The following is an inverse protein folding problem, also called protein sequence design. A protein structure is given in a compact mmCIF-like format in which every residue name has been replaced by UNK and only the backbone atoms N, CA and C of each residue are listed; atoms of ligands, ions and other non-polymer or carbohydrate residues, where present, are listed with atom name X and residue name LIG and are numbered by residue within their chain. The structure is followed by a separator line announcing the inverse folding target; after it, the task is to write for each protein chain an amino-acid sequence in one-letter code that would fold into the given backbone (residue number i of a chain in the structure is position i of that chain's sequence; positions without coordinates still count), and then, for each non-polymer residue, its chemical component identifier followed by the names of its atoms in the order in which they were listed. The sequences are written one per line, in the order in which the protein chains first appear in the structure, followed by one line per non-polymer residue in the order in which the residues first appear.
data_IF_109731101185
#
_entry.id   IF_109731101185
#
_cell.length_a   1.000
_cell.length_b   1.000
_cell.length_c   1.000
_cell.angle_alpha   90.00
_cell.angle_beta   90.00
_cell.angle_gamma   90.00
#
_symmetry.space_group_name_H-M   'P 1'
#
loop_
_entity.id
_entity.type
_entity.pdbx_description
1 polymer ?
#
# COMPACT_ATOMS: atom_id res chain seq x y z
N UNK A 1 -6.20 -21.05 -22.25
CA UNK A 1 -6.35 -20.17 -20.69
C UNK A 1 -5.37 -20.01 -19.87
N UNK A 2 -4.10 -19.60 -20.32
CA UNK A 2 -2.61 -19.20 -19.93
C UNK A 2 -1.94 -18.88 -20.26
N UNK A 3 -1.73 -17.69 -21.47
CA UNK A 3 -1.04 -17.39 -21.76
C UNK A 3 -1.34 -16.05 -21.57
N UNK A 4 -2.44 -14.98 -21.06
CA UNK A 4 -2.50 -13.79 -20.77
C UNK A 4 -1.47 -13.76 -19.76
N UNK A 5 -0.76 -14.35 -18.72
CA UNK A 5 0.15 -14.19 -17.02
C UNK A 5 1.12 -14.15 -17.71
N UNK A 6 1.83 -13.78 -18.98
CA UNK A 6 3.39 -13.28 -19.08
C UNK A 6 2.98 -11.64 -19.30
N UNK A 7 2.14 -10.88 -19.49
CA UNK A 7 2.31 -10.05 -19.54
C UNK A 7 2.53 -9.04 -18.46
N UNK A 8 2.38 -9.77 -17.01
CA UNK A 8 2.37 -8.85 -15.90
C UNK A 8 4.24 -8.89 -15.32
N UNK A 9 5.48 -9.94 -16.10
CA UNK A 9 6.57 -9.64 -15.68
C UNK A 9 7.37 -8.44 -16.45
N UNK A 10 6.24 -8.02 -17.30
CA UNK A 10 7.22 -6.74 -17.86
C UNK A 10 7.04 -5.26 -17.51
N UNK A 11 6.72 -5.37 -16.43
CA UNK A 11 6.57 -3.85 -15.65
C UNK A 11 7.75 -3.41 -15.17
N UNK A 12 8.66 -4.04 -15.33
CA UNK A 12 10.22 -2.96 -15.61
C UNK A 12 10.72 -2.94 -16.37
N UNK A 13 9.65 -2.45 -17.71
CA UNK A 13 9.65 -1.97 -18.78
C UNK A 13 9.77 0.02 -18.52
N UNK A 14 8.49 0.30 -17.01
CA UNK A 14 8.31 1.37 -17.68
C UNK A 14 8.86 2.83 -16.54
N UNK A 15 10.21 2.55 -15.79
CA UNK A 15 11.77 3.14 -16.19
C UNK A 15 12.50 3.09 -16.91
N UNK A 16 12.91 2.68 -18.14
CA UNK A 16 13.94 2.62 -18.82
C UNK A 16 15.02 4.17 -18.31
N UNK A 17 15.03 3.94 -17.58
CA UNK A 17 15.45 5.93 -16.92
C UNK A 17 17.41 5.92 -17.78
N UNK A 18 17.64 4.87 -18.17
CA UNK A 18 18.93 4.90 -18.78
C UNK A 18 18.35 5.30 -20.52
N UNK A 19 17.83 5.07 -21.00
CA UNK A 19 17.15 5.17 -22.32
C UNK A 19 16.60 6.98 -22.20
N UNK A 20 15.88 7.19 -21.11
CA UNK A 20 14.92 8.63 -20.96
C UNK A 20 15.96 9.48 -21.22
N UNK A 21 16.76 9.56 -19.97
CA UNK A 21 18.33 9.96 -19.69
C UNK A 21 19.24 9.92 -20.31
N UNK A 22 19.60 8.96 -21.52
CA UNK A 22 20.33 9.08 -22.73
C UNK A 22 19.57 9.99 -23.59
N UNK A 23 18.70 9.68 -23.89
CA UNK A 23 17.80 10.34 -24.67
C UNK A 23 17.70 12.20 -24.23
N UNK A 24 17.40 12.84 -23.23
CA UNK A 24 17.67 13.71 -23.03
C UNK A 24 18.69 14.16 -22.41
N UNK A 25 19.64 13.54 -22.23
CA UNK A 25 21.01 13.99 -22.30
C UNK A 25 21.43 14.32 -23.32
N UNK A 26 21.30 13.64 -24.88
CA UNK A 26 21.58 13.49 -25.86
C UNK A 26 21.04 14.56 -26.80
N UNK A 27 19.85 14.97 -26.33
CA UNK A 27 19.19 16.67 -26.67
C UNK A 27 19.87 17.89 -25.82
N UNK A 28 20.46 17.93 -25.11
CA UNK A 28 21.19 19.03 -23.99
C UNK A 28 22.52 18.97 -24.48
N UNK A 29 23.02 18.04 -24.90
CA UNK A 29 24.31 17.91 -25.19
C UNK A 29 24.96 18.61 -26.60
N UNK A 30 23.74 19.09 -27.57
CA UNK A 30 23.36 19.78 -28.57
C UNK A 30 24.42 21.33 -28.71
N UNK A 31 24.34 22.07 -27.03
CA UNK A 31 24.96 22.71 -26.71
C UNK A 31 25.76 22.71 -25.28
N UNK A 32 26.34 22.06 -24.90
CA UNK A 32 27.10 21.53 -23.84
C UNK A 32 28.72 21.32 -23.67
N UNK A 33 29.65 21.69 -23.60
CA UNK A 33 30.75 20.76 -24.29
C UNK A 33 31.10 19.50 -22.84
N UNK A 34 31.59 18.67 -23.53
CA UNK A 34 31.38 16.93 -23.10
C UNK A 34 31.88 17.00 -21.24
N UNK A 35 31.15 17.09 -20.39
CA UNK A 35 30.79 16.46 -18.96
C UNK A 35 30.55 15.10 -18.82
N UNK A 36 30.98 14.27 -19.65
CA UNK A 36 30.45 13.08 -20.20
C UNK A 36 30.79 12.37 -18.50
N UNK A 37 32.51 12.03 -18.72
CA UNK A 37 33.30 11.33 -17.78
C UNK A 37 32.67 11.34 -16.44
N UNK A 38 32.48 12.22 -15.51
CA UNK A 38 32.39 12.81 -14.43
C UNK A 38 30.87 12.01 -14.29
N UNK A 39 30.02 12.91 -14.55
CA UNK A 39 28.55 12.72 -14.17
C UNK A 39 28.27 11.25 -14.60
N UNK A 40 28.55 10.59 -15.34
CA UNK A 40 28.70 9.32 -15.83
C UNK A 40 29.05 8.11 -14.77
N UNK A 41 29.97 8.59 -13.92
CA UNK A 41 30.56 7.93 -13.05
C UNK A 41 29.66 8.47 -11.50
N UNK A 42 29.12 9.17 -11.49
CA UNK A 42 28.47 9.49 -10.24
C UNK A 42 27.24 8.97 -10.27
N UNK A 43 26.47 8.48 -11.45
CA UNK A 43 25.27 7.97 -12.12
C UNK A 43 25.76 6.69 -11.55
N UNK A 44 26.32 5.91 -12.31
CA UNK A 44 26.42 4.39 -12.04
C UNK A 44 26.89 4.52 -10.61
N UNK A 45 27.26 4.44 -9.64
CA UNK A 45 27.30 4.45 -8.40
C UNK A 45 25.83 5.04 -7.45
N UNK A 46 25.19 5.91 -8.33
CA UNK A 46 23.81 6.54 -7.38
C UNK A 46 22.73 5.16 -7.96
N UNK A 47 22.75 4.97 -9.13
CA UNK A 47 21.70 4.51 -9.67
C UNK A 47 21.23 2.97 -8.91
N UNK A 48 22.12 2.18 -8.52
CA UNK A 48 21.86 1.09 -7.68
C UNK A 48 20.60 1.45 -6.35
N UNK A 49 21.32 2.57 -6.07
CA UNK A 49 20.99 3.08 -4.50
C UNK A 49 19.49 3.10 -5.03
N UNK A 50 19.17 4.02 -5.74
CA UNK A 50 18.12 4.73 -5.90
C UNK A 50 16.83 3.18 -6.91
N UNK A 51 17.80 2.73 -7.36
CA UNK A 51 16.55 1.38 -8.39
C UNK A 51 16.41 0.49 -7.05
N UNK A 52 17.34 0.50 -5.88
CA UNK A 52 17.11 0.10 -4.62
C UNK A 52 15.81 0.61 -3.59
N UNK A 53 15.81 2.24 -3.59
CA UNK A 53 14.85 2.57 -2.71
C UNK A 53 14.15 3.44 -3.15
N UNK A 54 14.13 3.61 -5.03
CA UNK A 54 12.73 4.58 -5.39
C UNK A 54 11.70 4.54 -4.85
N UNK A 55 10.82 3.12 -4.54
CA UNK A 55 9.75 2.76 -4.90
C UNK A 55 9.40 3.63 -2.73
N UNK A 56 9.81 3.50 -1.93
CA UNK A 56 10.37 3.79 -0.49
C UNK A 56 9.70 5.27 -0.55
N UNK A 57 10.84 6.09 -1.19
CA UNK A 57 11.63 7.44 -0.88
C UNK A 57 9.82 8.21 -1.67
N UNK A 58 9.57 7.46 -2.67
CA UNK A 58 8.33 7.77 -3.22
C UNK A 58 6.88 8.30 -2.29
N UNK A 59 7.54 7.01 -1.67
CA UNK A 59 5.65 6.83 -0.57
C UNK A 59 5.75 7.27 0.88
N UNK A 60 7.24 8.35 0.64
CA UNK A 60 6.86 8.56 1.87
C UNK A 60 5.93 9.71 2.24
N UNK A 61 5.58 10.41 1.12
CA UNK A 61 4.34 11.45 1.44
C UNK A 61 2.86 10.93 1.82
N UNK A 62 2.82 9.81 1.10
CA UNK A 62 1.32 9.26 1.25
C UNK A 62 1.38 8.50 2.69
N UNK A 63 2.49 7.76 3.01
CA UNK A 63 2.39 6.71 4.24
C UNK A 63 2.24 8.38 5.34
N UNK A 64 2.84 9.25 5.09
CA UNK A 64 2.84 10.63 5.87
C UNK A 64 1.30 10.93 6.20
N UNK A 65 0.91 11.75 5.27
CA UNK A 65 -0.35 11.71 5.17
C UNK A 65 -1.61 10.64 5.75
N UNK A 66 -1.58 9.92 4.89
CA UNK A 66 -2.42 8.82 5.72
C UNK A 66 -2.36 8.77 7.22
N UNK A 67 -0.90 8.32 7.51
CA UNK A 67 -0.14 8.28 9.15
C UNK A 67 -1.21 9.43 9.97
N UNK A 68 -1.16 10.75 9.41
CA UNK A 68 -1.37 11.77 9.93
C UNK A 68 -2.77 12.15 10.31
N UNK A 69 -3.40 12.06 9.11
CA UNK A 69 -4.77 12.31 9.11
C UNK A 69 -5.63 11.31 9.98
N UNK A 70 -5.20 9.99 9.88
CA UNK A 70 -5.67 9.15 10.68
C UNK A 70 -5.58 9.09 12.45
N UNK A 71 -4.37 9.54 12.31
CA UNK A 71 -3.87 10.02 14.13
C UNK A 71 -4.88 11.51 14.13
N UNK A 72 -5.05 12.08 13.50
CA UNK A 72 -6.26 13.46 13.72
C UNK A 72 -7.41 13.46 13.73
N UNK A 73 -7.71 12.15 13.26
CA UNK A 73 -9.20 11.41 13.11
C UNK A 73 -9.36 10.38 15.01
N UNK A 74 -8.36 9.53 15.11
CA UNK A 74 -8.42 9.12 15.96
C UNK A 74 -8.19 9.95 17.47
N UNK A 75 -7.52 10.85 17.41
CA UNK A 75 -7.21 12.25 18.95
C UNK A 75 -8.42 12.53 18.34
N UNK A 76 -8.66 13.69 17.50
CA UNK A 76 -9.13 14.63 17.78
C UNK A 76 -11.10 14.65 17.28
N UNK A 77 -11.28 14.01 15.88
CA UNK A 77 -12.59 14.21 15.85
C UNK A 77 -12.50 13.26 14.50
N UNK A 78 -13.45 12.14 14.09
CA UNK A 78 -13.07 10.87 13.49
C UNK A 78 -13.54 11.64 11.88
N UNK A 79 -14.32 12.71 11.52
CA UNK A 79 -14.85 13.70 10.53
C UNK A 79 -13.64 13.90 9.50
N UNK A 80 -12.25 13.73 10.09
CA UNK A 80 -11.36 14.33 9.41
C UNK A 80 -10.93 13.31 8.75
N UNK A 81 -11.05 11.52 9.22
CA UNK A 81 -10.68 10.61 8.41
C UNK A 81 -11.12 10.66 6.93
N UNK A 82 -12.90 11.43 6.59
CA UNK A 82 -13.42 11.29 5.22
C UNK A 82 -13.57 12.68 4.59
N UNK A 83 -13.57 13.81 5.47
CA UNK A 83 -13.72 15.44 5.20
C UNK A 83 -12.65 15.93 4.83
N UNK A 84 -11.14 15.59 5.06
CA UNK A 84 -10.22 16.25 5.10
C UNK A 84 -9.42 15.89 3.62
N UNK A 85 -9.95 16.71 3.15
CA UNK A 85 -9.14 16.13 1.55
C UNK A 85 -7.23 16.24 1.41
N UNK A 86 -7.32 14.84 0.74
CA UNK A 86 -6.01 15.53 0.48
C UNK A 86 -5.56 15.99 -0.80
N UNK A 87 -3.65 16.14 -0.17
CA UNK A 87 -3.62 17.18 -0.61
C UNK A 87 -3.57 17.28 -2.70
N UNK A 88 -3.75 17.71 -3.97
CA UNK A 88 -4.32 17.91 -4.85
C UNK A 88 -3.28 16.87 -5.55
N UNK A 89 -2.30 16.63 -5.56
CA UNK A 89 -0.87 15.85 -6.16
C UNK A 89 -1.15 14.48 -5.52
N UNK A 90 -1.65 14.67 -4.16
CA UNK A 90 -1.74 12.78 -3.68
C UNK A 90 -2.91 12.12 -4.05
N UNK A 91 -4.08 13.18 -4.16
CA UNK A 91 -5.48 12.62 -4.48
C UNK A 91 -5.71 11.55 -5.24
N UNK A 92 -5.10 11.66 -6.41
CA UNK A 92 -5.58 10.40 -7.20
C UNK A 92 -4.89 8.88 -6.58
N UNK A 93 -3.63 8.78 -6.46
CA UNK A 93 -3.05 8.06 -5.28
C UNK A 93 -4.02 7.31 -4.54
N UNK A 94 -4.73 8.00 -3.34
CA UNK A 94 -5.44 7.97 -2.22
C UNK A 94 -6.64 7.39 -2.58
N UNK A 95 -7.05 8.04 -3.62
CA UNK A 95 -8.27 7.48 -4.40
C UNK A 95 -8.51 5.79 -5.31
N UNK A 96 -7.19 5.76 -5.64
CA UNK A 96 -7.39 4.59 -6.13
C UNK A 96 -7.16 2.76 -5.28
N UNK A 97 -6.46 3.74 -4.49
CA UNK A 97 -6.50 2.81 -2.86
C UNK A 97 -7.86 2.94 -2.19
N UNK A 98 -8.09 4.16 -1.79
CA UNK A 98 -9.17 3.77 -1.18
C UNK A 98 -10.53 2.81 -1.40
N UNK A 99 -10.50 3.39 -2.89
CA UNK A 99 -11.36 2.72 -3.80
C UNK A 99 -11.37 1.06 -3.77
N UNK A 100 -10.41 0.73 -4.00
CA UNK A 100 -9.80 -0.85 -3.86
C UNK A 100 -9.90 -1.61 -2.95
N UNK A 101 -9.34 -0.83 -1.84
CA UNK A 101 -9.21 -1.45 0.05
C UNK A 101 -10.93 -1.39 0.48
N UNK A 102 -11.94 -0.35 -0.65
CA UNK A 102 -13.25 -0.58 -0.08
C UNK A 102 -14.21 -1.65 -0.94
N UNK A 103 -13.80 -2.06 -2.25
CA UNK A 103 -14.33 -2.70 -3.11
C UNK A 103 -14.17 -3.93 -2.48
N UNK A 104 -12.79 -4.28 -1.81
CA UNK A 104 -11.88 -5.75 -1.01
C UNK A 104 -12.86 -5.95 0.08
N UNK A 105 -13.21 -4.76 0.86
CA UNK A 105 -14.22 -4.82 2.43
C UNK A 105 -15.72 -5.32 1.37
N UNK A 106 -15.93 -4.73 0.62
CA UNK A 106 -17.85 -5.15 0.81
C UNK A 106 -17.49 -6.35 0.21
N UNK A 107 -16.69 -6.71 -1.13
CA UNK A 107 -16.53 -8.63 -1.53
C UNK A 107 -16.29 -9.12 -0.20
N UNK A 108 -15.65 -9.05 1.06
CA UNK A 108 -15.26 -9.83 2.21
C UNK A 108 -16.46 -10.09 2.75
N UNK A 109 -17.32 -9.16 2.63
CA UNK A 109 -18.89 -9.70 3.38
C UNK A 109 -19.72 -10.60 2.53
N UNK A 110 -19.24 -10.83 1.17
CA UNK A 110 -20.35 -11.65 0.42
C UNK A 110 -19.25 -12.90 0.99
N UNK A 111 -17.82 -13.01 0.82
CA UNK A 111 -17.17 -14.34 0.86
C UNK A 111 -17.48 -14.94 2.34
N UNK A 112 -17.14 -14.15 3.34
CA UNK A 112 -17.22 -14.91 4.57
C UNK A 112 -18.52 -14.73 5.13
N UNK A 113 -19.64 -14.27 4.29
CA UNK A 113 -21.31 -14.30 4.43
C UNK A 113 -21.64 -16.33 4.04
N UNK A 114 -21.02 -16.70 3.30
CA UNK A 114 -21.13 -18.52 3.23
C UNK A 114 -21.06 -19.27 4.07
N UNK A 115 -20.20 -18.55 5.34
CA UNK A 115 -20.19 -19.29 6.54
C UNK A 115 -21.25 -19.20 7.79
N UNK A 116 -22.32 -18.25 6.66
CA UNK A 116 -23.79 -18.58 7.59
C UNK A 116 -23.40 -17.57 9.02
N UNK A 117 -22.38 -17.29 9.53
CA UNK A 117 -22.39 -16.53 11.02
C UNK A 117 -22.36 -15.19 10.45
N UNK A 118 -23.30 -14.17 11.21
CA UNK A 118 -23.40 -12.71 11.21
C UNK A 118 -22.23 -12.00 11.65
N UNK A 119 -21.63 -12.39 12.79
CA UNK A 119 -19.93 -12.07 12.97
C UNK A 119 -19.07 -12.11 12.10
N UNK A 120 -18.79 -13.40 11.28
CA UNK A 120 -18.23 -13.33 10.67
C UNK A 120 -18.33 -12.44 8.67
N UNK A 121 -19.60 -12.74 8.73
CA UNK A 121 -19.84 -11.78 8.00
C UNK A 121 -19.65 -10.15 7.83
N UNK A 122 -19.96 -9.50 9.23
CA UNK A 122 -19.48 -8.59 9.23
C UNK A 122 -17.45 -8.35 9.58
N UNK A 123 -17.01 -9.29 10.35
CA UNK A 123 -15.81 -8.95 10.25
C UNK A 123 -14.82 -9.58 9.02
N UNK A 124 -15.49 -9.89 8.17
CA UNK A 124 -15.59 -10.68 7.14
C UNK A 124 -15.03 -9.34 6.30
N UNK A 125 -15.42 -8.62 6.17
CA UNK A 125 -15.29 -6.95 5.61
C UNK A 125 -13.59 -6.28 5.77
N UNK A 126 -13.28 -6.25 6.90
CA UNK A 126 -12.21 -5.69 7.19
C UNK A 126 -11.45 -6.61 7.31
N UNK A 127 -11.73 -7.97 7.35
CA UNK A 127 -10.67 -9.29 7.34
C UNK A 127 -10.06 -9.66 5.70
N UNK A 128 -11.35 -9.53 5.45
CA UNK A 128 -10.72 -9.35 3.56
C UNK A 128 -9.77 -8.13 3.14
N UNK A 129 -10.37 -7.20 3.44
CA UNK A 129 -9.43 -5.82 3.49
C UNK A 129 -8.08 -6.01 3.72
N UNK A 130 -7.58 -6.81 4.73
CA UNK A 130 -6.33 -6.94 4.90
C UNK A 130 -5.44 -8.09 4.95
N UNK A 131 -6.33 -8.98 4.86
CA UNK A 131 -5.63 -10.78 4.11
C UNK A 131 -5.48 -10.39 2.79
N UNK A 132 -6.03 -10.13 1.63
CA UNK A 132 -5.65 -9.78 0.36
C UNK A 132 -4.56 -9.20 0.47
N UNK A 133 -3.90 -7.61 0.77
CA UNK A 133 -2.82 -7.27 0.49
C UNK A 133 -1.65 -7.92 1.04
N UNK A 134 -2.34 -9.05 2.23
CA UNK A 134 -0.71 -9.49 3.10
C UNK A 134 -0.53 -10.66 2.15
N UNK A 135 -1.40 -11.42 1.70
CA UNK A 135 -1.12 -12.69 0.81
C UNK A 135 -0.59 -12.36 -0.73
N UNK A 136 -0.66 -10.70 -1.35
CA UNK A 136 -0.45 -10.20 -2.49
C UNK A 136 1.66 -9.93 -1.92
N UNK A 137 1.57 -9.68 -0.30
CA UNK A 137 3.22 -9.48 0.20
C UNK A 137 4.10 -10.90 0.20
N UNK A 138 3.04 -11.89 0.98
CA UNK A 138 3.80 -13.42 0.87
C UNK A 138 3.90 -13.55 -0.22
N UNK A 139 2.91 -13.42 -1.73
CA UNK A 139 2.95 -14.15 -2.75
C UNK A 139 4.75 -13.34 -3.69
N UNK A 140 4.67 -12.01 -3.04
CA UNK A 140 5.54 -11.36 -3.75
C UNK A 140 7.56 -11.56 -3.33
N UNK A 141 7.12 -12.04 -2.09
CA UNK A 141 8.15 -12.46 -0.95
C UNK A 141 8.71 -13.87 -1.48
N UNK A 142 7.53 -15.05 -1.42
CA UNK A 142 8.28 -15.87 -1.77
C UNK A 142 8.41 -16.13 -3.21
N UNK A 143 8.26 -15.64 -4.51
CA UNK A 143 8.51 -15.32 -5.63
C UNK A 143 9.40 -14.62 -5.91
N UNK A 144 10.24 -14.00 -5.20
CA UNK A 144 11.13 -12.86 -5.20
C UNK A 144 10.76 -11.81 -6.02
N UNK A 145 9.58 -11.49 -6.10
CA UNK A 145 8.86 -9.97 -6.72
C UNK A 145 9.08 -9.09 -6.10
N UNK A 146 10.01 -8.51 -6.00
CA UNK A 146 10.43 -7.41 -4.61
C UNK A 146 9.43 -6.04 -4.69
N UNK A 147 9.05 -5.60 -5.75
CA UNK A 147 7.96 -4.54 -6.45
C UNK A 147 6.50 -5.25 -5.57
N UNK A 148 6.22 -6.35 -6.02
CA UNK A 148 4.91 -6.92 -5.93
C UNK A 148 5.08 -7.02 -3.93
N UNK A 149 6.02 -7.47 -3.59
CA UNK A 149 5.98 -7.66 -1.87
C UNK A 149 5.81 -6.25 -1.44
N UNK A 150 6.54 -5.48 -1.89
CA UNK A 150 6.67 -4.15 -1.05
C UNK A 150 5.07 -3.38 -1.65
N UNK A 151 4.48 -3.78 -2.38
CA UNK A 151 3.22 -3.38 -3.10
C UNK A 151 2.48 -3.81 -1.91
N UNK A 152 2.37 -4.92 -1.69
CA UNK A 152 1.73 -6.29 -0.69
C UNK A 152 1.74 -5.64 0.66
N UNK A 153 2.79 -4.61 1.23
CA UNK A 153 3.17 -4.28 2.59
C UNK A 153 2.60 -3.06 2.96
N UNK A 154 2.40 -2.38 1.37
CA UNK A 154 1.99 -0.47 1.66
C UNK A 154 0.18 -0.78 1.34
N UNK A 155 0.31 -1.78 0.53
CA UNK A 155 -1.31 -1.94 0.78
C UNK A 155 -2.08 -2.72 2.26
N UNK A 156 -1.25 -3.65 2.46
CA UNK A 156 -1.83 -3.90 4.09
C UNK A 156 -1.87 -2.73 4.97
N UNK A 157 -0.32 -1.58 5.31
CA UNK A 157 -0.52 -0.83 5.97
C UNK A 157 -1.78 -0.06 5.58
N UNK A 158 -2.22 0.25 4.44
CA UNK A 158 -3.11 1.49 4.40
C UNK A 158 -4.41 0.41 4.70
N UNK A 159 -4.82 -0.67 4.51
CA UNK A 159 -5.87 -1.51 5.40
C UNK A 159 -5.92 -1.45 6.98
N UNK A 160 -4.61 -1.21 7.28
CA UNK A 160 -4.58 -1.02 8.75
C UNK A 160 -4.81 -0.20 9.24
N UNK A 161 -4.32 1.05 8.32
CA UNK A 161 -4.66 2.30 9.31
C UNK A 161 -6.30 3.02 8.84
N UNK A 162 -6.69 3.07 8.07
CA UNK A 162 -7.91 3.47 7.08
C UNK A 162 -8.80 2.59 7.96
N UNK A 163 -8.74 1.18 8.55
CA UNK A 163 -9.91 0.20 9.21
C UNK A 163 -9.67 0.63 11.02
N UNK A 164 -8.70 1.63 11.36
CA UNK A 164 -8.60 2.13 12.42
C UNK A 164 -9.37 3.31 13.06
N UNK A 165 -9.49 3.96 11.74
CA UNK A 165 -10.60 5.20 12.07
C UNK A 165 -12.07 4.59 12.06
N UNK A 166 -11.96 3.45 10.90
CA UNK A 166 -13.10 2.90 10.77
C UNK A 166 -13.96 2.30 12.41
N UNK A 167 -12.73 1.59 12.78
CA UNK A 167 -12.96 1.23 14.47
C UNK A 167 -13.26 1.91 15.38
N UNK A 168 -12.85 3.44 15.19
CA UNK A 168 -12.80 4.55 16.02
C UNK A 168 -13.81 5.15 16.05
N UNK A 169 -14.85 4.80 14.70
CA UNK A 169 -16.80 5.75 14.43
C UNK A 169 -17.60 4.60 15.48
N UNK A 170 -16.94 3.48 15.35
CA UNK A 170 -18.23 2.39 15.79
C UNK A 170 -19.36 3.43 16.91
N UNK A 171 -19.08 3.71 17.70
CA UNK A 171 -19.75 4.85 18.43
C UNK A 171 -20.79 5.70 18.33
N UNK A 172 -19.87 7.14 17.52
CA UNK A 172 -20.61 8.14 16.81
C UNK A 172 -20.99 8.07 14.90
N UNK A 173 -20.34 6.61 14.42
CA UNK A 173 -21.07 6.51 13.37
C UNK A 173 -21.53 7.20 12.29
N UNK A 174 -19.99 8.51 12.31
CA UNK A 174 -20.44 9.16 11.02
C UNK A 174 -19.71 9.61 9.93
N UNK A 175 -19.04 8.12 9.54
CA UNK A 175 -18.67 7.75 8.09
C UNK A 175 -19.45 7.31 7.23
N UNK A 176 -19.49 8.18 6.30
CA UNK A 176 -20.81 7.53 5.20
C UNK A 176 -20.42 6.03 4.85
N UNK A 177 -22.17 5.38 4.87
CA UNK A 177 -21.74 3.75 3.86
C UNK A 177 -22.07 3.86 2.89
N UNK A 178 -20.74 2.84 2.31
CA UNK A 178 -21.74 2.46 0.59
C UNK A 178 -22.99 2.28 0.24
N UNK A 179 -23.17 2.80 -0.10
CA UNK A 179 -25.17 2.34 -0.98
C UNK A 179 -26.04 2.95 -0.16
N UNK A 180 -25.37 4.24 0.65
CA UNK A 180 -26.57 4.66 1.76
C UNK A 180 -27.15 3.85 2.69
N UNK A 181 -26.24 3.03 3.83
CA UNK A 181 -26.77 2.56 4.22
C UNK A 181 -27.29 2.94 5.61
N UNK A 182 -28.03 2.82 6.71
CA UNK A 182 -28.31 3.32 7.55
C UNK A 182 -27.38 3.24 8.59
N UNK A 183 -26.67 4.09 9.30
CA UNK A 183 -26.08 3.74 10.57
C UNK A 183 -26.07 2.64 11.57
N UNK A 184 -27.32 2.37 11.08
CA UNK A 184 -27.04 0.81 12.03
C UNK A 184 -26.97 -0.40 11.32
N UNK A 185 -26.41 -0.22 10.38
CA UNK A 185 -25.36 -1.00 9.13
C UNK A 185 -23.83 -1.02 9.79
N UNK A 186 -23.43 0.18 10.46
CA UNK A 186 -22.09 0.31 10.62
C UNK A 186 -21.40 -1.23 11.39
N UNK A 187 -20.61 -1.53 10.95
CA UNK A 187 -19.36 -2.53 10.85
C UNK A 187 -18.93 -3.13 12.36
N UNK A 188 -18.30 -2.28 13.19
CA UNK A 188 -17.53 -2.14 14.23
C UNK A 188 -18.52 -2.15 15.10
N UNK A 189 -19.60 -1.29 14.90
CA UNK A 189 -20.48 -0.84 16.19
C UNK A 189 -21.32 -2.29 16.43
N UNK A 190 -21.82 -2.76 14.64
CA UNK A 190 -22.23 -4.10 15.27
C UNK A 190 -21.53 -5.08 15.94
N UNK A 191 -20.55 -5.62 15.91
CA UNK A 191 -19.42 -6.36 16.30
C UNK A 191 -18.87 -6.09 17.50
N UNK A 192 -18.47 -4.43 17.70
CA UNK A 192 -18.20 -4.49 19.20
C UNK A 192 -19.31 -4.90 20.53
N UNK A 193 -20.70 -4.40 19.95
CA UNK A 193 -21.98 -4.67 20.41
C UNK A 193 -22.17 -5.85 20.32
N UNK A 194 -21.91 -6.92 20.03
CA UNK A 194 -22.05 -8.31 20.07
C UNK A 194 -21.06 -9.03 20.81
N UNK A 195 -20.27 -8.21 20.88
CA UNK A 195 -19.29 -9.25 21.83
C UNK A 195 -18.74 -8.38 23.35
N UNK A 196 -19.99 -7.23 23.47
CA UNK A 196 -20.31 -6.28 24.44
C UNK A 196 -18.58 -5.18 24.96
N UNK A 197 -17.51 -4.84 24.11
CA UNK A 197 -16.34 -4.44 24.05
C UNK A 197 -16.96 -3.10 23.30
N UNK A 198 -18.14 -2.49 23.34
CA UNK A 198 -18.05 -1.26 22.49
C UNK A 198 -17.75 -0.27 23.11
N UNK A 199 -17.80 -0.08 24.75
CA UNK A 199 -17.25 0.79 25.41
C UNK A 199 -15.02 0.91 25.22
N UNK A 200 -14.85 -0.11 24.28
CA UNK A 200 -13.77 0.08 24.56
C UNK A 200 -12.83 -0.21 23.05
N UNK A 201 -13.60 0.42 21.68
CA UNK A 201 -13.82 1.02 20.28
C UNK A 201 -12.51 1.49 20.23
N UNK A 202 -12.00 2.56 20.92
CA UNK A 202 -10.62 3.29 20.64
C UNK A 202 -9.63 2.62 21.34
N UNK A 203 -9.61 1.68 22.12
CA UNK A 203 -8.41 0.62 22.04
C UNK A 203 -8.34 -0.14 20.91
N UNK A 204 -9.23 -0.63 20.38
CA UNK A 204 -8.96 -1.40 19.63
C UNK A 204 -8.77 -0.65 18.41
N UNK A 205 -9.18 0.58 17.99
CA UNK A 205 -8.88 1.68 17.44
C UNK A 205 -7.37 1.96 16.90
N UNK A 206 -7.20 2.21 18.41
CA UNK A 206 -5.40 2.57 18.36
C UNK A 206 -4.13 1.31 18.38
N UNK A 207 -4.60 0.31 18.46
CA UNK A 207 -3.82 -1.07 18.43
C UNK A 207 -3.85 -1.26 16.91
N UNK A 208 -4.97 -0.88 16.24
CA UNK A 208 -5.18 -1.17 14.61
C UNK A 208 -3.88 -0.40 14.00
N UNK A 209 -4.26 0.88 14.43
CA UNK A 209 -3.35 2.14 13.54
C UNK A 209 -1.97 1.95 13.58
N UNK A 210 -1.33 1.48 15.14
CA UNK A 210 0.29 1.10 15.58
C UNK A 210 0.65 0.04 14.73
N UNK A 211 -0.68 -1.42 14.69
CA UNK A 211 -0.07 -2.01 13.65
C UNK A 211 0.17 -1.31 12.21
N UNK A 212 -0.53 -0.81 11.60
CA UNK A 212 -0.27 0.17 10.49
C UNK A 212 0.90 0.90 10.46
N UNK A 213 0.91 1.38 11.37
CA UNK A 213 1.96 1.93 11.18
C UNK A 213 3.58 1.65 11.20
N UNK A 214 3.34 0.03 11.80
CA UNK A 214 4.66 -0.47 12.13
C UNK A 214 4.94 -1.54 11.13
N UNK A 215 3.46 -1.74 10.13
CA UNK A 215 3.59 -2.24 8.45
C UNK A 215 3.98 -1.47 7.80
N UNK A 216 4.09 0.01 7.85
CA UNK A 216 4.31 1.03 7.20
C UNK A 216 6.06 1.41 6.54
N UNK A 217 6.61 0.78 8.56
CA UNK A 217 7.56 1.06 8.35
C UNK A 217 8.64 -0.44 7.96
N UNK A 218 7.61 -1.57 8.22
CA UNK A 218 8.25 -2.27 7.68
C UNK A 218 8.47 -2.14 5.94
N UNK A 219 7.22 -1.41 5.52
CA UNK A 219 6.90 -1.26 3.44
C UNK A 219 8.23 -0.45 3.58
N UNK A 220 8.53 0.70 4.40
CA UNK A 220 9.75 1.93 3.87
C UNK A 220 11.34 0.92 4.06
N UNK A 221 11.04 -0.05 5.18
CA UNK A 221 12.67 -0.48 4.91
C UNK A 221 12.99 -1.61 4.11
N UNK A 222 11.56 -2.16 3.54
CA UNK A 222 11.58 -3.63 2.90
C UNK A 222 12.88 -3.77 1.99
N UNK A 223 13.63 -2.56 1.15
CA UNK A 223 14.58 -2.95 0.44
C UNK A 223 15.86 -3.24 1.03
N UNK A 224 16.17 -3.23 2.06
CA UNK A 224 16.99 -3.45 2.93
C UNK A 224 16.71 -5.28 3.23
N UNK A 225 15.94 -5.69 3.52
CA UNK A 225 15.38 -7.13 3.08
C UNK A 225 15.66 -8.22 2.07
N UNK A 226 15.80 -6.98 0.82
CA UNK A 226 16.22 -8.16 -0.67
C UNK A 226 17.55 -8.89 -0.46
N UNK A 227 16.73 -10.38 -0.45
CA UNK A 227 17.50 -11.09 -0.99
C UNK A 227 18.30 -10.79 -2.28
N UNK A 228 19.78 -11.07 -1.93
CA UNK A 228 20.60 -11.01 -3.09
C UNK A 228 19.95 -12.78 -4.41
N UNK A 229 19.45 -11.59 -5.81
CA UNK A 229 18.97 -12.43 -6.72
C UNK A 229 20.77 -12.81 -7.45
N UNK A 230 20.84 -13.79 -7.27
CA UNK A 230 22.63 -14.39 -8.04
C UNK A 230 22.31 -14.60 -9.46
N UNK A 231 22.45 -14.16 -10.39
CA UNK A 231 22.13 -14.01 -11.66
C UNK A 231 23.31 -15.22 -11.91
N UNK A 232 22.76 -16.03 -12.87
CA UNK A 232 24.01 -17.14 -13.29
C UNK A 232 24.39 -16.36 -14.94
N UNK A 233 25.65 -16.11 -14.92
CA UNK A 233 26.60 -16.04 -15.67
C UNK A 233 26.90 -17.15 -16.59
N UNK A 234 26.51 -17.36 -17.65
CA UNK A 234 26.91 -18.55 -18.37
C UNK A 234 28.21 -18.28 -18.95
N UNK A 235 29.54 -18.72 -18.46
CA UNK A 235 30.83 -18.50 -19.10
C UNK A 235 30.90 -19.54 -19.64
N UNK A 236 30.57 -18.71 -21.28
CA UNK A 236 31.58 -19.61 -22.44
C UNK A 236 32.87 -19.88 -21.87
N UNK A 237 33.66 -20.64 -21.68
CA UNK A 237 34.89 -21.50 -22.00
C UNK A 237 35.20 -21.72 -22.57
N UNK A 238 35.92 -20.99 -23.50
CA UNK A 238 36.54 -22.19 -24.49
C UNK A 238 37.80 -22.49 -23.97
N UNK A 239 37.88 -24.02 -23.75
CA UNK A 239 38.44 -25.49 -23.64
C UNK A 239 39.23 -25.74 -24.79
#
# INVERSE_FOLDING_TARGET
MLENLQGFQNLEGFLDLKSILSKTLNLINWHIPKMENGFQHYLDRALPHIRKWWFSVMCIPFCWVLAEQQWMALEWEISFAWQYPYPFFLFPFFFFIDWFLLIVHEAGHTFFGFFGSRFLTILGGTLLQILLPFVIFIYGWWNRQHFVAQLGLLLTAFSWVESSAYAADAVARRMPLIGNLPSSAHDYYNMFSMKGVLANHMTYAWGMYWVGIITIILFLIYPLLKRKQYDYVDLEMDL
#
